data_IF_650362504276
#
_entry.id   IF_650362504276
#
_cell.length_a   1.000
_cell.length_b   1.000
_cell.length_c   1.000
_cell.angle_alpha   90.00
_cell.angle_beta   90.00
_cell.angle_gamma   90.00
#
_symmetry.space_group_name_H-M   'P 1'
#
loop_
_entity.id
_entity.type
_entity.pdbx_description
1 polymer ?
#
# COMPACT_ATOMS: atom_id res chain seq x y z
N UNK A 1 -8.37 7.83 1.91
CA UNK A 1 -6.73 7.98 1.42
C UNK A 1 -6.22 6.20 1.04
N UNK A 2 -6.18 6.78 -0.36
CA UNK A 2 -5.56 5.33 -0.63
C UNK A 2 -4.20 5.75 -0.69
N UNK A 3 -3.23 4.89 -0.46
CA UNK A 3 -1.89 4.91 -0.28
C UNK A 3 -0.85 3.93 -0.85
N UNK A 4 -0.67 4.11 -2.27
CA UNK A 4 0.64 3.40 -2.91
C UNK A 4 1.98 3.05 -2.54
N UNK A 5 2.38 1.90 -1.82
CA UNK A 5 3.70 1.90 -1.55
C UNK A 5 4.56 0.84 -2.50
N UNK A 6 5.77 1.23 -2.97
CA UNK A 6 5.98 0.31 -4.21
C UNK A 6 7.15 -0.51 -3.50
N UNK A 7 7.78 -1.29 -4.18
CA UNK A 7 8.87 -2.39 -3.85
C UNK A 7 10.10 -2.01 -3.91
N UNK A 8 10.99 -2.46 -3.62
CA UNK A 8 12.30 -2.05 -3.20
C UNK A 8 13.21 -1.02 -4.51
N UNK A 9 12.73 -1.92 -5.35
CA UNK A 9 13.72 -1.86 -7.07
C UNK A 9 12.64 -1.19 -7.78
N UNK A 10 11.41 -0.84 -7.93
CA UNK A 10 10.35 -0.62 -8.26
C UNK A 10 10.30 1.12 -7.99
N UNK A 11 9.44 1.95 -8.41
CA UNK A 11 8.97 3.09 -8.74
C UNK A 11 7.85 4.12 -8.52
N UNK A 12 7.60 4.61 -8.22
CA UNK A 12 5.64 5.36 -8.82
C UNK A 12 5.32 4.32 -10.08
N UNK A 13 5.86 4.49 -10.67
CA UNK A 13 5.31 4.35 -12.34
C UNK A 13 5.12 2.79 -12.20
N UNK A 14 5.55 1.89 -11.40
CA UNK A 14 4.66 0.84 -11.23
C UNK A 14 3.61 0.72 -10.86
N UNK A 15 2.78 1.70 -10.43
CA UNK A 15 1.45 1.52 -9.96
C UNK A 15 0.38 2.52 -10.44
N UNK A 16 0.98 2.75 -11.95
CA UNK A 16 0.37 3.82 -13.05
C UNK A 16 -1.09 3.16 -13.50
N UNK A 17 -1.16 2.29 -14.22
CA UNK A 17 -2.53 0.92 -14.37
C UNK A 17 -3.35 1.08 -13.23
N UNK A 18 -2.88 0.54 -12.31
CA UNK A 18 -3.86 0.58 -10.65
C UNK A 18 -4.45 1.67 -10.50
N UNK A 19 -3.25 2.84 -10.58
CA UNK A 19 -3.66 4.06 -9.82
C UNK A 19 -5.16 4.34 -11.26
N UNK A 20 -5.08 4.67 -11.97
CA UNK A 20 -5.69 5.00 -13.07
C UNK A 20 -7.05 4.13 -12.91
N UNK A 21 -6.90 2.94 -12.67
CA UNK A 21 -8.68 1.92 -12.42
C UNK A 21 -9.06 2.49 -10.94
N UNK A 22 -8.33 2.85 -10.49
CA UNK A 22 -8.59 3.02 -9.26
C UNK A 22 -9.45 4.36 -8.74
N UNK A 23 -8.54 5.14 -9.77
CA UNK A 23 -9.31 6.49 -9.68
C UNK A 23 -10.62 6.80 -10.76
N UNK A 24 -10.84 5.59 -11.71
CA UNK A 24 -11.59 5.10 -12.52
C UNK A 24 -13.49 4.81 -11.61
N UNK A 25 -12.74 4.21 -10.96
CA UNK A 25 -13.87 3.00 -10.53
C UNK A 25 -14.13 4.10 -8.70
N UNK A 26 -13.52 5.12 -8.29
CA UNK A 26 -13.85 5.22 -7.03
C UNK A 26 -13.51 7.12 -6.78
N UNK A 27 -13.95 7.76 -5.77
CA UNK A 27 -13.52 9.39 -5.81
C UNK A 27 -12.89 9.23 -4.47
N UNK A 28 -11.87 8.46 -4.56
CA UNK A 28 -11.34 9.16 -3.43
C UNK A 28 -9.83 9.34 -3.64
N UNK A 29 -9.06 10.16 -2.60
CA UNK A 29 -8.17 10.98 -2.78
C UNK A 29 -6.64 9.89 -2.17
N UNK A 30 -5.55 10.11 -3.11
CA UNK A 30 -4.38 9.31 -2.99
C UNK A 30 -3.22 9.47 -2.80
N UNK A 31 -2.17 8.79 -2.54
CA UNK A 31 -0.81 9.22 -1.89
C UNK A 31 0.13 8.37 -2.32
N UNK A 32 0.41 8.40 -3.61
CA UNK A 32 1.98 7.51 -3.30
C UNK A 32 3.08 7.87 -2.79
N UNK A 33 4.08 7.08 -2.40
CA UNK A 33 4.68 7.09 -1.56
C UNK A 33 5.92 6.59 -1.55
N UNK A 34 6.68 7.82 -2.05
CA UNK A 34 8.25 7.40 -2.92
C UNK A 34 9.07 7.22 -1.24
N UNK A 35 9.98 6.38 -1.43
CA UNK A 35 11.14 6.18 -0.26
C UNK A 35 12.22 5.57 -1.48
N UNK A 36 13.44 5.40 -0.26
CA UNK A 36 14.66 4.50 -0.73
C UNK A 36 14.86 3.29 -0.07
N UNK A 37 15.43 2.17 -0.62
CA UNK A 37 15.42 1.61 0.30
C UNK A 37 16.57 1.67 1.29
N UNK A 38 17.43 2.23 0.66
CA UNK A 38 18.84 2.32 1.23
C UNK A 38 18.78 3.16 2.08
N UNK A 39 17.79 3.77 2.82
CA UNK A 39 17.61 4.57 4.00
C UNK A 39 17.28 4.00 5.28
N UNK A 40 17.10 2.53 4.61
CA UNK A 40 16.81 1.86 6.02
C UNK A 40 15.42 1.46 7.00
N UNK A 41 14.57 0.19 6.95
CA UNK A 41 13.53 0.26 6.95
C UNK A 41 13.15 0.92 8.06
N UNK A 42 13.57 1.05 9.30
CA UNK A 42 12.66 2.42 10.14
C UNK A 42 12.73 3.44 9.93
N UNK A 43 13.52 3.98 9.38
CA UNK A 43 13.75 5.24 8.79
C UNK A 43 12.82 6.09 7.77
N UNK A 44 12.49 4.50 7.16
CA UNK A 44 11.29 4.96 6.08
C UNK A 44 9.48 5.23 6.38
N UNK A 45 10.21 3.89 7.31
CA UNK A 45 8.61 3.40 8.41
C UNK A 45 8.02 4.99 9.44
N UNK A 46 9.35 5.06 9.62
CA UNK A 46 8.68 6.82 10.57
C UNK A 46 8.34 7.81 9.60
N UNK A 47 9.24 7.83 8.34
CA UNK A 47 8.92 8.95 7.83
C UNK A 47 7.07 8.81 7.35
N UNK A 48 7.17 7.60 6.42
CA UNK A 48 5.51 7.39 6.03
C UNK A 48 4.31 7.69 7.62
N UNK A 49 4.69 7.05 8.63
CA UNK A 49 3.63 7.57 9.48
C UNK A 49 3.34 8.62 9.79
N UNK A 50 4.41 9.69 9.64
CA UNK A 50 4.36 10.97 10.28
C UNK A 50 3.53 11.52 8.69
N UNK A 51 3.56 11.14 7.69
CA UNK A 51 2.59 11.81 6.36
C UNK A 51 1.26 11.06 6.49
N UNK A 52 1.21 10.17 7.31
CA UNK A 52 -0.22 10.08 7.22
C UNK A 52 -0.68 9.81 8.50
N UNK A 53 -0.33 10.10 9.84
CA UNK A 53 -0.94 10.66 10.99
C UNK A 53 -2.14 11.45 11.40
N UNK A 54 -2.67 12.07 10.13
CA UNK A 54 -3.47 12.80 10.17
C UNK A 54 -4.94 12.38 9.29
N UNK A 55 -4.71 10.91 8.93
CA UNK A 55 -5.51 10.90 7.59
C UNK A 55 -6.41 10.01 8.65
N UNK A 56 -7.89 10.10 8.37
CA UNK A 56 -9.12 9.81 8.75
C UNK A 56 -9.63 7.98 8.15
N UNK A 57 -9.03 8.27 7.42
CA UNK A 57 -9.16 6.47 7.21
C UNK A 57 -7.72 6.20 5.92
N UNK A 58 -7.88 5.41 5.90
CA UNK A 58 -6.17 4.53 4.81
C UNK A 58 -6.84 2.89 4.24
N UNK A 59 -5.99 3.09 2.95
CA UNK A 59 -6.50 1.95 2.23
C UNK A 59 -5.50 1.58 1.73
N UNK A 60 -4.21 0.38 1.74
CA UNK A 60 -3.11 0.72 1.13
C UNK A 60 -3.25 -0.16 -0.17
N UNK A 61 -2.28 -0.23 -0.81
CA UNK A 61 -1.85 -0.89 -2.42
C UNK A 61 -0.40 -1.06 -2.07
N UNK A 62 0.13 -1.88 -2.12
CA UNK A 62 1.81 -2.33 -2.52
C UNK A 62 1.89 -3.24 -3.27
N UNK A 63 3.11 -2.98 -3.27
CA UNK A 63 3.81 -4.13 -4.59
C UNK A 63 4.82 -4.97 -3.37
N UNK A 64 5.36 -5.83 -3.46
CA UNK A 64 6.81 -6.89 -2.92
C UNK A 64 7.04 -6.08 -1.67
N UNK A 65 7.92 -5.41 -1.36
CA UNK A 65 8.35 -5.03 -0.17
C UNK A 65 7.91 -4.09 0.53
N UNK A 66 6.80 -3.52 0.02
CA UNK A 66 6.21 -2.14 0.15
C UNK A 66 4.83 -2.69 0.90
N UNK A 67 4.58 -3.92 0.99
CA UNK A 67 3.50 -5.09 1.62
C UNK A 67 4.17 -4.86 2.89
N UNK A 68 5.12 -5.46 3.11
CA UNK A 68 6.04 -4.68 4.55
C UNK A 68 5.05 -3.65 5.40
N UNK A 69 6.08 -2.72 5.06
CA UNK A 69 5.49 -1.09 5.00
C UNK A 69 4.00 -1.30 5.42
N UNK A 70 3.45 -1.69 4.36
CA UNK A 70 1.61 -1.49 4.56
C UNK A 70 1.20 -1.91 5.54
N UNK A 71 1.77 -3.33 6.11
CA UNK A 71 1.54 -3.93 7.08
C UNK A 71 1.47 -3.32 8.92
N UNK A 72 2.62 -3.07 8.44
CA UNK A 72 3.08 -2.43 9.69
C UNK A 72 2.60 -0.83 10.08
N UNK A 73 2.07 -0.37 9.07
CA UNK A 73 1.27 1.10 8.83
C UNK A 73 -0.43 0.68 9.15
N UNK A 74 -0.78 -0.15 8.87
CA UNK A 74 -2.39 -0.83 9.15
C UNK A 74 -2.27 -1.10 10.50
N UNK A 75 -0.92 -1.76 11.26
CA UNK A 75 -1.10 -2.32 12.69
C UNK A 75 -1.26 -0.61 13.19
N UNK A 76 -0.20 0.24 12.69
CA UNK A 76 0.16 1.08 13.65
C UNK A 76 -1.19 2.50 13.49
N UNK A 77 -1.96 2.29 12.26
CA UNK A 77 -3.39 3.25 12.01
C UNK A 77 -4.79 2.47 12.02
N UNK A 78 -4.26 1.45 12.89
CA UNK A 78 -5.48 0.38 12.89
C UNK A 78 -7.07 0.90 12.82
N UNK A 79 -7.07 1.48 13.69
CA UNK A 79 -8.45 2.37 13.76
C UNK A 79 -8.89 3.06 12.66
N UNK A 80 -8.05 3.53 11.96
CA UNK A 80 -8.80 4.28 10.26
C UNK A 80 -8.16 3.38 9.30
N UNK A 81 -7.45 2.16 9.63
CA UNK A 81 -7.43 1.26 7.91
C UNK A 81 -8.42 1.06 7.76
N UNK A 82 -8.77 0.82 6.43
CA UNK A 82 -9.79 0.20 6.39
C UNK A 82 -9.46 -1.11 5.78
N UNK A 83 -8.40 -1.30 4.38
CA UNK A 83 -7.99 -2.42 4.44
C UNK A 83 -6.99 -2.56 3.27
N UNK A 84 -6.26 -3.27 2.80
CA UNK A 84 -5.69 -2.94 1.69
C UNK A 84 -5.32 -4.35 0.91
N UNK A 85 -4.28 -3.87 -0.14
CA UNK A 85 -4.38 -5.12 -1.68
C UNK A 85 -2.77 -4.93 -1.56
N UNK A 86 -2.04 -6.49 -1.61
CA UNK A 86 -0.46 -6.93 -1.98
C UNK A 86 -0.35 -7.01 -2.94
N UNK A 87 -0.09 -6.58 -3.73
CA UNK A 87 0.23 -7.23 -5.22
C UNK A 87 1.87 -7.58 -5.43
N UNK A 88 1.65 -8.79 -6.34
CA UNK A 88 3.37 -9.85 -6.14
C UNK A 88 3.69 -9.33 -7.68
N UNK A 89 4.63 -9.56 -7.61
CA UNK A 89 5.85 -9.30 -8.71
C UNK A 89 5.32 -10.42 -9.87
N UNK A 90 4.92 -10.66 -11.00
CA UNK A 90 4.23 -12.01 -11.87
C UNK A 90 5.29 -12.37 -12.05
N UNK A 91 5.57 -13.77 -12.05
CA UNK A 91 6.89 -14.91 -12.57
C UNK A 91 5.88 -15.43 -13.76
N UNK A 92 6.61 -15.38 -14.94
CA UNK A 92 6.02 -16.14 -15.97
C UNK A 92 5.04 -15.29 -16.69
N UNK A 93 4.78 -14.46 -16.34
CA UNK A 93 4.20 -13.18 -16.91
C UNK A 93 2.77 -13.38 -16.54
N UNK A 94 2.25 -13.73 -15.85
CA UNK A 94 0.46 -14.03 -15.35
C UNK A 94 0.11 -12.92 -14.41
N UNK A 95 0.23 -11.57 -14.79
CA UNK A 95 0.01 -10.78 -13.89
C UNK A 95 -1.19 -10.58 -13.38
N UNK A 96 -2.72 -10.88 -13.87
CA UNK A 96 -3.83 -11.39 -13.28
C UNK A 96 -3.82 -12.06 -12.09
N UNK A 97 -2.81 -13.27 -12.02
CA UNK A 97 -3.11 -14.43 -11.48
C UNK A 97 -2.59 -14.01 -10.14
N UNK A 98 -1.45 -12.84 -10.27
CA UNK A 98 -0.51 -12.79 -8.99
C UNK A 98 -0.99 -11.08 -8.07
N UNK A 99 -2.58 -10.86 -8.39
CA UNK A 99 -2.78 -10.34 -7.60
C UNK A 99 -3.44 -10.81 -6.07
N UNK A 100 -3.32 -10.87 -5.29
CA UNK A 100 -3.17 -10.79 -4.68
C UNK A 100 -3.53 -11.17 -3.68
N UNK A 101 -3.07 -10.56 -2.87
CA UNK A 101 -3.69 -11.12 -1.51
C UNK A 101 -4.13 -9.80 -0.90
N UNK A 102 -5.18 -9.79 -0.10
CA UNK A 102 -6.08 -8.82 0.63
C UNK A 102 -5.80 -9.19 2.13
N UNK A 103 -5.42 -8.02 2.93
CA UNK A 103 -4.91 -8.18 4.23
C UNK A 103 -6.58 -7.13 4.94
N UNK A 104 -6.84 -7.60 5.27
CA UNK A 104 -7.90 -6.18 6.41
C UNK A 104 -7.48 -6.31 7.73
N UNK A 105 -7.86 -5.21 8.62
CA UNK A 105 -7.37 -4.55 9.42
C UNK A 105 -8.35 -5.64 10.48
N UNK A 106 -7.87 -6.03 11.37
CA UNK A 106 -8.57 -7.44 12.30
C UNK A 106 -10.20 -7.16 12.65
N UNK A 107 -10.27 -5.46 13.38
CA UNK A 107 -12.07 -5.54 13.18
C UNK A 107 -12.52 -5.95 11.77
N UNK A 108 -12.37 -6.01 10.81
CA UNK A 108 -13.12 -6.03 9.50
C UNK A 108 -12.95 -7.57 9.39
N UNK A 109 -12.11 -8.67 10.02
CA UNK A 109 -12.11 -9.76 9.79
C UNK A 109 -13.38 -10.73 10.31
N UNK A 110 -13.66 -9.86 11.40
CA UNK A 110 -14.53 -10.60 12.62
C UNK A 110 -15.83 -9.56 12.60
N UNK A 111 -16.12 -8.63 11.02
CA UNK A 111 -17.74 -8.27 10.98
C UNK A 111 -18.31 -9.16 9.78
#
# INVERSE_FOLDING_TARGET
>A
MIVYIHGASATPASFTHIRQYVRDHFEEPDLMIEYKSESGFDTNLAAMKQKLQDEESLFFISHSLGGIYALHLADHFKDVTLGGVSLSTPYGGCAEADFARYFLPFNRLIS
#
